data_IF_069125333145
#
_entry.id   IF_069125333145
#
_cell.length_a   1.000
_cell.length_b   1.000
_cell.length_c   1.000
_cell.angle_alpha   90.00
_cell.angle_beta   90.00
_cell.angle_gamma   90.00
#
_symmetry.space_group_name_H-M   'P 1'
#
loop_
_entity.id
_entity.type
_entity.pdbx_description
1 polymer ?
#
# COMPACT_ATOMS: atom_id res chain seq x y z
N UNK A 1 0.20 8.15 15.90
CA UNK A 1 -0.43 8.45 14.55
C UNK A 1 1.31 9.07 13.69
N UNK A 2 1.70 8.57 13.23
CA UNK A 2 2.54 9.18 12.80
C UNK A 2 2.54 10.32 11.90
N UNK A 3 3.62 10.89 11.24
CA UNK A 3 3.16 11.88 9.75
C UNK A 3 3.24 11.78 8.26
N UNK A 4 3.73 9.80 8.42
CA UNK A 4 2.94 8.78 7.46
C UNK A 4 2.03 8.62 7.14
N UNK A 5 0.96 8.36 8.32
CA UNK A 5 -0.06 7.71 8.21
C UNK A 5 -1.22 9.23 8.16
N UNK A 6 -0.52 10.46 8.35
CA UNK A 6 -1.74 11.51 8.13
C UNK A 6 -1.75 11.23 6.62
N UNK A 7 -0.24 11.71 5.99
CA UNK A 7 -0.45 11.46 5.16
C UNK A 7 -0.82 10.44 4.06
N UNK A 8 -0.59 9.57 4.17
CA UNK A 8 -1.77 8.18 3.84
C UNK A 8 -2.59 8.52 3.49
N UNK A 9 -3.79 8.90 4.94
CA UNK A 9 -4.74 9.49 5.14
C UNK A 9 -5.68 10.38 4.07
N UNK A 10 -4.55 11.31 3.35
CA UNK A 10 -5.13 11.97 2.17
C UNK A 10 -4.80 11.61 0.89
N UNK A 11 -4.18 10.45 0.92
CA UNK A 11 -3.46 9.95 -0.15
C UNK A 11 -4.62 8.98 -0.83
N UNK A 12 -4.80 7.81 0.19
CA UNK A 12 -5.91 7.01 0.01
C UNK A 12 -7.74 7.29 -0.23
N UNK A 13 -7.46 8.68 -0.13
CA UNK A 13 -9.26 9.16 -0.58
C UNK A 13 -9.13 9.46 -1.63
N UNK A 14 -7.92 9.16 -2.57
CA UNK A 14 -7.82 9.87 -4.79
C UNK A 14 -8.91 8.08 -4.80
N UNK A 15 -8.41 7.01 -3.84
CA UNK A 15 -8.83 5.46 -4.06
C UNK A 15 -10.43 5.37 -4.11
N UNK A 16 -10.83 6.19 -3.04
CA UNK A 16 -12.30 6.46 -2.36
C UNK A 16 -13.51 7.21 -3.51
N UNK A 17 -13.04 8.43 -3.65
CA UNK A 17 -13.56 9.67 -4.68
C UNK A 17 -13.22 8.76 -5.58
N UNK A 18 -12.72 7.79 -6.53
CA UNK A 18 -12.62 6.81 -7.53
C UNK A 18 -13.75 6.20 -7.85
N UNK A 19 -14.09 5.25 -6.25
CA UNK A 19 -15.14 4.29 -6.35
C UNK A 19 -16.24 5.08 -5.98
N UNK A 20 -16.18 6.24 -5.36
CA UNK A 20 -17.62 7.21 -5.62
C UNK A 20 -18.04 7.46 -6.60
N UNK A 21 -17.30 8.28 -7.67
CA UNK A 21 -17.40 8.50 -8.95
C UNK A 21 -17.42 7.07 -9.57
N UNK A 22 -17.19 5.88 -9.06
CA UNK A 22 -18.22 4.80 -10.10
C UNK A 22 -19.26 4.57 -9.64
N UNK A 23 -19.59 4.40 -8.05
CA UNK A 23 -21.22 4.38 -7.34
C UNK A 23 -21.88 5.57 -8.39
N UNK A 24 -21.47 6.68 -8.24
CA UNK A 24 -22.13 7.99 -8.91
C UNK A 24 -22.57 8.08 -10.30
N UNK A 25 -21.77 7.45 -10.99
CA UNK A 25 -22.19 6.86 -12.57
C UNK A 25 -23.56 6.37 -13.09
N UNK A 26 -23.98 5.75 -11.56
CA UNK A 26 -25.78 5.47 -11.79
C UNK A 26 -26.28 4.81 -12.96
N UNK A 27 -25.33 3.75 -13.71
CA UNK A 27 -26.00 3.46 -15.02
C UNK A 27 -26.14 1.95 -15.07
N UNK A 28 -27.09 1.15 -14.93
CA UNK A 28 -27.49 -0.32 -15.67
C UNK A 28 -27.67 -0.37 -17.14
N UNK A 29 -27.07 -1.07 -17.79
CA UNK A 29 -25.30 -1.03 -17.53
C UNK A 29 -24.50 -0.03 -17.31
N UNK A 30 -23.44 -0.19 -16.37
CA UNK A 30 -22.56 1.06 -16.43
C UNK A 30 -21.42 1.10 -17.78
N UNK A 31 -21.36 2.10 -18.35
CA UNK A 31 -20.88 2.93 -19.36
C UNK A 31 -19.23 1.91 -19.71
N UNK A 32 -18.64 1.83 -20.29
CA UNK A 32 -17.60 1.09 -20.38
C UNK A 32 -16.35 1.23 -20.03
N UNK A 33 -16.31 2.58 -19.89
CA UNK A 33 -14.80 3.55 -19.55
C UNK A 33 -15.15 3.56 -17.90
N UNK A 34 -16.44 3.43 -17.22
CA UNK A 34 -16.48 3.30 -15.71
C UNK A 34 -15.75 2.38 -14.97
N UNK A 35 -15.19 1.22 -15.72
CA UNK A 35 -14.12 0.21 -15.19
C UNK A 35 -12.41 0.42 -14.98
N UNK A 36 -12.69 1.84 -15.86
CA UNK A 36 -11.05 2.33 -15.59
C UNK A 36 -10.84 3.01 -14.40
N UNK A 37 -12.15 3.74 -13.67
CA UNK A 37 -12.29 3.93 -12.42
C UNK A 37 -11.63 3.22 -10.90
N UNK A 38 -12.30 2.06 -11.27
CA UNK A 38 -11.91 1.02 -10.55
C UNK A 38 -10.44 0.61 -10.12
N UNK A 39 -10.12 0.28 -11.61
CA UNK A 39 -8.85 -0.14 -12.05
C UNK A 39 -7.69 1.16 -11.48
N UNK A 40 -7.96 1.89 -11.76
CA UNK A 40 -7.09 3.45 -11.35
C UNK A 40 -7.69 3.69 -9.39
N UNK A 41 -8.50 3.31 -9.03
CA UNK A 41 -8.79 3.40 -7.77
C UNK A 41 -7.84 2.45 -6.86
N UNK A 42 -7.66 0.95 -7.88
CA UNK A 42 -6.63 -0.14 -6.87
C UNK A 42 -5.43 0.25 -6.98
N UNK A 43 -5.02 1.13 -7.83
CA UNK A 43 -3.44 1.78 -8.41
C UNK A 43 -3.22 2.61 -7.55
N UNK A 44 -4.29 3.74 -7.03
CA UNK A 44 -3.89 4.75 -6.50
C UNK A 44 -3.99 4.02 -4.96
N UNK A 45 -4.93 3.49 -4.64
CA UNK A 45 -4.80 2.76 -2.77
C UNK A 45 -3.55 2.10 -2.87
N UNK A 46 -2.93 0.83 -3.42
CA UNK A 46 -1.09 0.87 -3.40
C UNK A 46 -0.38 1.78 -3.97
N UNK A 47 -0.77 2.58 -4.70
CA UNK A 47 0.61 3.47 -4.47
C UNK A 47 0.77 4.83 -2.72
N UNK A 48 -0.56 5.46 -2.78
CA UNK A 48 -0.70 5.85 -1.06
C UNK A 48 0.26 4.51 -0.16
N UNK A 49 -0.24 3.13 -0.14
CA UNK A 49 0.35 2.45 0.62
C UNK A 49 2.14 1.82 0.12
N UNK A 50 2.36 2.13 -1.00
CA UNK A 50 4.12 2.37 -0.91
C UNK A 50 4.82 3.78 -0.57
N UNK A 51 3.99 4.92 -0.88
CA UNK A 51 4.85 5.93 -0.55
C UNK A 51 4.38 5.94 1.19
N UNK A 52 3.48 5.51 2.50
CA UNK A 52 3.41 5.19 3.52
C UNK A 52 4.20 4.17 4.27
N UNK A 53 4.69 2.98 3.25
CA UNK A 53 5.59 2.23 3.55
C UNK A 53 7.22 2.90 4.02
N UNK A 54 7.32 3.49 2.59
CA UNK A 54 8.63 4.85 2.23
C UNK A 54 8.84 5.94 3.69
N UNK A 55 7.68 6.31 3.61
CA UNK A 55 7.86 6.96 4.71
C UNK A 55 7.61 6.71 6.00
N UNK A 56 7.09 6.07 6.30
CA UNK A 56 7.14 4.97 7.57
C UNK A 56 8.33 4.68 8.15
N UNK A 57 9.25 3.95 7.16
CA UNK A 57 10.51 3.59 7.64
C UNK A 57 11.43 4.55 7.96
N UNK A 58 11.52 5.97 7.56
CA UNK A 58 12.35 6.96 7.25
C UNK A 58 11.95 8.01 8.54
N UNK A 59 10.78 8.09 8.96
CA UNK A 59 10.19 8.99 10.14
C UNK A 59 10.76 8.11 11.27
N UNK A 60 10.85 6.61 10.84
CA UNK A 60 11.14 6.07 12.76
C UNK A 60 12.72 5.87 12.25
N UNK A 61 13.63 5.81 11.55
CA UNK A 61 14.63 5.76 11.45
C UNK A 61 15.26 6.97 11.83
N UNK A 62 14.88 8.44 11.45
CA UNK A 62 15.26 9.44 12.09
C UNK A 62 15.03 9.78 13.26
N UNK A 63 14.01 9.10 14.02
CA UNK A 63 13.44 9.04 15.30
C UNK A 63 14.96 8.35 16.24
N UNK A 64 15.20 6.52 16.08
CA UNK A 64 16.34 6.37 16.33
C UNK A 64 17.83 7.04 16.15
N UNK A 65 17.89 7.52 15.38
CA UNK A 65 18.85 7.99 14.70
C UNK A 65 19.04 9.71 15.31
N UNK A 66 18.47 10.39 16.32
CA UNK A 66 18.37 11.52 16.72
C UNK A 66 19.36 11.62 17.65
N UNK A 67 20.23 11.11 18.22
CA UNK A 67 20.83 10.87 19.17
C UNK A 67 22.56 10.81 18.82
N UNK A 68 22.53 10.67 17.12
CA UNK A 68 23.64 9.92 16.72
C UNK A 68 23.66 11.09 15.14
N UNK A 69 22.66 11.79 15.25
CA UNK A 69 22.67 12.58 13.92
C UNK A 69 23.86 13.39 13.45
N UNK A 70 24.40 13.69 12.55
CA UNK A 70 25.76 14.24 11.87
C UNK A 70 26.96 13.23 12.18
N UNK A 71 26.97 12.48 12.97
CA UNK A 71 27.75 11.41 12.82
C UNK A 71 27.81 10.63 11.75
N UNK A 72 29.25 10.33 10.97
CA UNK A 72 29.76 9.26 10.10
C UNK A 72 28.58 7.98 10.08
N UNK A 73 28.08 7.42 11.20
CA UNK A 73 27.25 6.44 11.49
C UNK A 73 25.63 6.59 11.00
N UNK A 74 25.56 7.35 11.67
CA UNK A 74 24.06 8.24 11.44
C UNK A 74 23.52 8.28 9.91
N UNK A 75 25.04 9.30 9.27
CA UNK A 75 24.51 9.86 7.97
C UNK A 75 24.94 8.51 7.07
N UNK A 76 25.43 7.68 7.33
CA UNK A 76 25.90 6.85 7.29
C UNK A 76 24.46 5.32 6.32
N UNK A 77 23.81 5.28 7.45
CA UNK A 77 22.35 4.53 8.03
C UNK A 77 21.36 5.49 7.00
N UNK A 78 21.36 7.11 7.20
CA UNK A 78 20.39 7.62 6.53
C UNK A 78 20.03 7.53 4.65
N UNK A 79 21.37 7.74 4.55
CA UNK A 79 22.01 7.60 2.63
C UNK A 79 21.96 6.23 2.44
N UNK A 80 22.28 5.40 3.26
CA UNK A 80 21.77 3.94 2.63
C UNK A 80 20.41 3.63 2.44
N UNK A 81 19.41 4.22 3.62
CA UNK A 81 18.13 3.71 3.53
C UNK A 81 17.72 4.47 1.99
N UNK A 82 17.84 5.79 1.95
CA UNK A 82 17.64 6.76 1.18
C UNK A 82 17.62 6.06 -0.71
N UNK A 83 18.92 5.34 -0.94
CA UNK A 83 19.24 4.55 -1.66
C UNK A 83 18.72 3.53 -1.96
N UNK A 84 18.65 2.61 -1.02
CA UNK A 84 17.35 0.78 -0.91
C UNK A 84 15.91 1.46 -1.37
N UNK A 85 15.36 2.59 -0.82
CA UNK A 85 13.95 3.01 -0.83
C UNK A 85 14.34 3.61 -2.82
N UNK A 86 15.16 4.14 -3.42
CA UNK A 86 14.89 4.50 -4.94
C UNK A 86 15.17 3.45 -5.19
N UNK A 87 15.34 1.99 -5.34
CA UNK A 87 14.47 0.89 -6.10
C UNK A 87 13.75 0.14 -4.96
N UNK A 88 13.08 0.40 -4.18
CA UNK A 88 12.11 -0.12 -3.54
C UNK A 88 10.71 -0.35 -4.34
N UNK A 89 10.78 -0.75 -5.44
CA UNK A 89 9.74 -0.92 -6.04
C UNK A 89 8.50 -2.65 -5.70
N UNK A 90 7.55 -1.74 -5.74
CA UNK A 90 6.14 -3.21 -5.27
C UNK A 90 6.76 -3.39 -4.12
N UNK A 91 6.38 -3.09 -3.02
CA UNK A 91 6.49 -3.08 -1.43
C UNK A 91 5.35 -4.50 -1.05
N UNK A 92 5.74 -5.81 -1.68
CA UNK A 92 5.20 -6.79 -1.32
C UNK A 92 5.50 -7.24 0.66
N UNK A 93 5.09 -7.91 1.30
CA UNK A 93 5.05 -8.36 2.74
C UNK A 93 6.23 -8.91 2.70
N UNK A 94 7.29 -9.37 1.87
CA UNK A 94 8.37 -10.40 2.51
C UNK A 94 9.26 -8.73 2.32
N UNK A 95 9.30 -7.63 1.10
CA UNK A 95 10.59 -7.01 0.87
C UNK A 95 10.19 -5.51 2.34
N UNK A 96 8.55 -5.27 2.39
CA UNK A 96 8.55 -4.74 3.68
C UNK A 96 8.69 -5.13 5.05
N UNK A 97 8.76 -6.44 5.15
CA UNK A 97 9.29 -7.17 6.39
C UNK A 97 10.96 -6.62 6.97
N UNK A 98 11.12 -7.32 5.44
CA UNK A 98 13.05 -7.33 5.52
C UNK A 98 13.49 -5.65 5.87
N UNK A 99 12.94 -4.38 4.85
CA UNK A 99 13.11 -3.60 5.07
C UNK A 99 12.88 -2.77 6.43
N UNK A 100 11.87 -3.07 6.95
CA UNK A 100 11.50 -2.85 8.70
C UNK A 100 12.76 -3.58 9.71
N UNK A 101 12.98 -4.76 9.36
CA UNK A 101 13.93 -5.83 9.86
C UNK A 101 15.28 -4.93 10.05
N UNK A 102 15.82 -4.44 8.53
CA UNK A 102 16.84 -4.11 8.30
C UNK A 102 17.77 -2.46 9.24
N UNK A 103 16.23 -1.87 9.26
CA UNK A 103 16.72 -0.34 9.23
C UNK A 103 15.95 -0.62 10.97
N UNK A 104 15.05 -1.08 11.34
CA UNK A 104 14.05 -0.72 12.84
C UNK A 104 14.81 -2.00 13.96
N UNK A 105 14.78 -2.96 13.33
CA UNK A 105 15.05 -4.44 13.84
C UNK A 105 13.23 -5.17 14.23
N UNK A 106 12.62 -4.56 13.70
CA UNK A 106 11.76 -4.92 14.15
C UNK A 106 10.42 -5.45 12.92
N UNK A 107 9.56 -6.74 12.75
CA UNK A 107 8.97 -7.26 12.09
C UNK A 107 7.28 -6.55 11.99
N UNK A 108 7.12 -5.70 11.49
CA UNK A 108 5.84 -4.84 11.65
C UNK A 108 5.08 -6.16 10.85
N UNK A 109 5.42 -6.92 9.87
CA UNK A 109 3.84 -7.88 9.59
C UNK A 109 3.66 -8.77 10.10
N UNK A 110 4.67 -8.82 11.27
CA UNK A 110 3.73 -9.91 12.51
C UNK A 110 2.57 -9.11 13.03
N UNK A 111 2.59 -8.10 13.09
CA UNK A 111 0.85 -7.39 13.51
C UNK A 111 -0.04 -7.35 12.95
N UNK A 112 -0.12 -7.58 11.72
CA UNK A 112 -0.85 -7.46 10.77
C UNK A 112 -2.25 -8.50 10.79
N UNK A 113 -2.37 -8.65 11.48
CA UNK A 113 -3.37 -9.68 12.33
C UNK A 113 -4.57 -8.81 12.74
N UNK A 114 -5.95 -9.03 11.88
CA UNK A 114 -7.14 -8.63 12.18
C UNK A 114 -8.20 -9.48 12.58
N UNK A 115 -9.42 -8.85 12.79
CA UNK A 115 -10.52 -9.77 13.56
C UNK A 115 -11.05 -11.11 12.42
N UNK A 116 -10.67 -11.53 10.94
CA UNK A 116 -10.96 -12.15 10.38
C UNK A 116 -9.66 -13.00 10.28
N UNK A 117 -8.65 -12.57 9.73
CA UNK A 117 -7.60 -13.10 9.32
C UNK A 117 -5.97 -12.89 10.35
N UNK A 118 -5.63 -13.81 10.23
CA UNK A 118 -4.26 -14.00 11.15
C UNK A 118 -3.21 -12.95 10.52
N UNK A 119 -1.98 -12.83 10.74
CA UNK A 119 -0.86 -11.76 10.04
C UNK A 119 -0.59 -12.79 9.05
N UNK A 120 -0.67 -14.37 8.69
CA UNK A 120 0.37 -14.60 7.11
C UNK A 120 -1.04 -14.82 6.29
N UNK A 121 -2.46 -14.51 6.94
CA UNK A 121 -3.32 -14.35 5.85
C UNK A 121 -3.96 -13.15 5.28
N UNK A 122 -2.86 -11.83 5.83
CA UNK A 122 -2.91 -10.38 5.44
C UNK A 122 -1.63 -10.35 5.08
N UNK A 123 -0.42 -11.18 5.04
CA UNK A 123 0.76 -11.04 4.13
C UNK A 123 0.15 -11.59 2.52
N UNK A 124 -0.47 -13.00 2.62
CA UNK A 124 -0.67 -12.98 1.55
C UNK A 124 -1.61 -12.14 0.64
N UNK A 125 -2.74 -11.65 1.44
CA UNK A 125 -3.53 -10.87 0.91
C UNK A 125 -3.05 -9.45 0.32
N UNK A 126 -2.06 -8.94 1.10
CA UNK A 126 -1.24 -7.49 0.77
C UNK A 126 -0.67 -8.17 -1.07
N UNK A 127 0.54 -9.45 -0.91
CA UNK A 127 0.81 -9.40 -2.18
C UNK A 127 -0.06 -10.21 -3.18
N UNK A 128 -1.49 -10.64 -3.42
CA UNK A 128 -2.13 -10.97 -4.19
C UNK A 128 -2.60 -9.25 -4.84
N UNK A 129 -3.01 -8.66 -4.03
CA UNK A 129 -3.25 -6.93 -4.36
C UNK A 129 -2.17 -6.81 -5.10
N UNK A 130 -1.29 -6.67 -4.68
CA UNK A 130 0.04 -6.05 -5.41
C UNK A 130 0.26 -6.68 -6.94
N UNK A 131 0.10 -8.05 -7.04
CA UNK A 131 0.41 -8.54 -8.34
C UNK A 131 -0.89 -8.36 -9.24
N UNK A 132 -2.15 -7.87 -8.40
CA UNK A 132 -3.59 -7.76 -9.06
C UNK A 132 -3.54 -6.32 -9.44
N UNK A 133 -2.36 -5.24 -9.05
CA UNK A 133 -1.79 -4.28 -9.49
C UNK A 133 -1.62 -4.01 -10.86
N UNK A 134 -0.47 -4.68 -11.05
CA UNK A 134 0.10 -5.19 -12.14
C UNK A 134 -0.33 -5.53 -13.25
N UNK A 135 -1.72 -6.24 -12.58
CA UNK A 135 -2.38 -6.84 -14.22
C UNK A 135 -3.24 -5.75 -14.41
N UNK A 136 -3.52 -4.76 -13.49
CA UNK A 136 -4.66 -3.87 -13.68
C UNK A 136 -4.21 -2.67 -14.45
N UNK A 137 -2.63 -2.36 -14.70
CA UNK A 137 -1.99 -1.82 -15.54
C UNK A 137 -1.48 -2.43 -16.71
N UNK A 138 -0.81 -3.29 -17.05
CA UNK A 138 -0.44 -3.89 -18.12
C UNK A 138 -1.70 -4.66 -18.89
N UNK A 139 -2.49 -5.20 -18.54
CA UNK A 139 -3.39 -6.53 -19.60
C UNK A 139 -4.77 -5.12 -19.42
N UNK A 140 -4.81 -4.05 -19.75
CA UNK A 140 -5.50 -2.93 -20.13
C UNK A 140 -6.30 -3.10 -21.15
N UNK A 141 -6.20 -4.33 -22.44
CA UNK A 141 -7.09 -4.85 -23.20
C UNK A 141 -6.27 -5.11 -24.74
N UNK A 142 -6.33 -6.39 -24.74
CA UNK A 142 -6.54 -6.93 -26.37
C UNK A 142 -7.65 -7.48 -26.42
N UNK A 143 -8.13 -6.70 -27.17
CA UNK A 143 -9.85 -7.45 -27.88
C UNK A 143 -9.83 -8.37 -28.49
N UNK A 144 -10.39 -10.12 -27.48
CA UNK A 144 -10.66 -10.74 -28.29
C UNK A 144 -12.02 -10.83 -28.75
N UNK A 145 -12.43 -11.57 -29.66
CA UNK A 145 -13.67 -11.58 -30.57
C UNK A 145 -14.87 -11.93 -29.73
N UNK A 146 -15.71 -11.20 -29.54
CA UNK A 146 -17.08 -11.59 -29.43
C UNK A 146 -17.82 -11.40 -27.83
N UNK A 147 -16.90 -11.37 -27.29
CA UNK A 147 -17.36 -11.57 -25.25
C UNK A 147 -16.78 -10.43 -24.60
N UNK A 148 -17.79 -9.27 -24.14
CA UNK A 148 -17.23 -8.84 -23.14
C UNK A 148 -16.41 -9.37 -21.99
N UNK A 149 -15.19 -8.81 -21.67
CA UNK A 149 -14.23 -9.96 -20.76
C UNK A 149 -15.16 -9.58 -19.55
N UNK A 150 -14.61 -10.38 -18.70
CA UNK A 150 -15.18 -10.51 -17.29
C UNK A 150 -13.98 -9.22 -16.25
N UNK A 151 -14.54 -8.15 -15.60
CA UNK A 151 -14.19 -7.31 -15.09
C UNK A 151 -13.25 -7.45 -14.19
N UNK A 152 -11.91 -7.28 -14.62
CA UNK A 152 -10.36 -7.36 -13.84
C UNK A 152 -10.68 -7.26 -12.59
N UNK A 153 -11.78 -5.79 -11.92
CA UNK A 153 -11.02 -5.36 -10.36
C UNK A 153 -13.14 -5.77 -10.43
N UNK A 154 -13.56 -5.28 -9.93
CA UNK A 154 -14.73 -5.58 -9.16
C UNK A 154 -14.58 -4.13 -7.78
N UNK A 155 -15.92 -3.68 -7.96
CA UNK A 155 -16.13 -2.57 -7.28
C UNK A 155 -16.04 -3.23 -5.58
N UNK A 156 -16.80 -4.31 -5.16
CA UNK A 156 -16.55 -4.75 -3.50
C UNK A 156 -15.34 -5.20 -3.57
N UNK A 157 -14.29 -5.46 -4.40
CA UNK A 157 -12.80 -5.42 -4.57
C UNK A 157 -11.95 -4.47 -4.29
N UNK A 158 -12.46 -3.55 -5.07
CA UNK A 158 -11.80 -2.62 -4.58
C UNK A 158 -12.00 -1.77 -3.12
N UNK A 159 -13.24 -1.68 -2.67
CA UNK A 159 -13.43 -1.45 -1.61
C UNK A 159 -13.11 -1.80 -0.22
N UNK A 160 -12.94 -3.72 -0.22
CA UNK A 160 -12.24 -4.46 0.59
C UNK A 160 -10.82 -4.12 0.21
N UNK A 161 -10.05 -4.14 -0.76
CA UNK A 161 -9.29 -3.74 -0.65
C UNK A 161 -8.32 -2.43 -0.17
N UNK A 162 -9.26 -1.05 -0.28
CA UNK A 162 -9.01 -0.06 0.18
C UNK A 162 -9.13 0.35 2.22
N UNK A 163 -10.07 -0.77 2.24
CA UNK A 163 -10.35 -0.82 4.32
C UNK A 163 -9.11 -1.90 4.53
N UNK A 164 -8.65 -2.81 3.93
CA UNK A 164 -7.29 -3.33 4.22
C UNK A 164 -6.42 -2.63 4.15
N UNK A 165 -5.94 -1.83 3.03
CA UNK A 165 -5.12 -1.17 3.41
C UNK A 165 -4.62 -0.07 4.52
N UNK A 166 -6.14 0.40 4.96
CA UNK A 166 -5.88 1.13 6.01
C UNK A 166 -5.93 0.39 7.09
N UNK A 167 -6.13 -0.91 6.93
CA UNK A 167 -6.00 -2.22 8.47
C UNK A 167 -4.64 -2.11 8.53
N UNK A 168 -3.49 -2.32 7.17
CA UNK A 168 -1.90 -2.69 7.94
C UNK A 168 -1.56 -1.12 7.91
N UNK A 169 -2.00 -0.17 7.21
CA UNK A 169 -1.28 1.15 8.29
C UNK A 169 -1.31 1.64 9.52
N UNK A 170 -2.57 1.15 10.26
CA UNK A 170 -3.25 1.13 11.51
C UNK A 170 -2.25 0.51 12.47
N UNK A 171 -1.92 -0.99 11.95
CA UNK A 171 -1.16 -1.50 12.94
C UNK A 171 0.30 -1.81 12.65
N UNK A 172 0.84 -1.36 11.69
CA UNK A 172 1.80 -0.72 11.04
C UNK A 172 2.04 0.56 12.48
N UNK A 173 1.67 1.52 12.11
CA UNK A 173 1.95 2.89 13.25
C UNK A 173 1.81 2.15 14.66
N UNK A 174 1.09 1.45 15.52
CA UNK A 174 0.72 1.19 16.40
C UNK A 174 1.40 0.04 16.64
N UNK A 175 2.14 -0.75 16.10
CA UNK A 175 3.31 -1.39 16.46
C UNK A 175 4.53 -0.63 16.83
N UNK A 176 4.42 0.54 15.70
CA UNK A 176 5.80 0.99 15.69
C UNK A 176 6.06 2.43 16.85
N UNK A 177 4.61 2.85 17.18
CA UNK A 177 4.64 3.70 18.57
C UNK A 177 4.84 3.01 19.51
N UNK A 178 4.92 1.60 19.49
CA UNK A 178 4.61 1.03 20.85
C UNK A 178 6.46 0.60 20.94
N UNK A 179 6.91 0.59 19.81
CA UNK A 179 8.38 -0.44 19.71
C UNK A 179 9.64 0.78 19.87
N UNK A 180 9.63 2.09 19.27
CA UNK A 180 9.71 3.48 19.26
C UNK A 180 9.94 4.17 20.79
#
# INVERSE_FOLDING_TARGET
MSKAEQAFQYSIKDAEELLEHFDALNANPPPANAEVLKRAGLVMALTAWETYVEDRVTEALAIQLKLIKGSRCGDFMAEKLENELKRFHNPDSAKTKQLFLDYLGVDITATWAGMSNDAAGNRKALDALISKRGQAVHRSKVQSTGVPPAHLVKRDDLEKAIRFIKLLVDKTDRCLDECL
#
